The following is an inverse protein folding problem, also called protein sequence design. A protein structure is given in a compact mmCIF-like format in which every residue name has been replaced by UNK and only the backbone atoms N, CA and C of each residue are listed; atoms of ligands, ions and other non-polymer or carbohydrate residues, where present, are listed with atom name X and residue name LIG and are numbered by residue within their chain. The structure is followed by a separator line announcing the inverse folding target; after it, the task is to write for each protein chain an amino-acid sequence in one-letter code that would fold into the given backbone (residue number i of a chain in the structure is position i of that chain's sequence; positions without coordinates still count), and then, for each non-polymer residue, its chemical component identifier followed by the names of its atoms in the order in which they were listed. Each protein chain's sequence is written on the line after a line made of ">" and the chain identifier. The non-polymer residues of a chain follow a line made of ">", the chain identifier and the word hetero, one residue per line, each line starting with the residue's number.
data_IF_226802795474
#
_entry.id   IF_226802795474
#
_cell.length_a   1.000
_cell.length_b   1.000
_cell.length_c   1.000
_cell.angle_alpha   90.00
_cell.angle_beta   90.00
_cell.angle_gamma   90.00
#
_symmetry.space_group_name_H-M   'P 1'
#
loop_
_entity.id
_entity.type
_entity.pdbx_description
1 polymer ?
#
# COMPACT_ATOMS: atom_id res chain seq x y z
N UNK A 1 -14.86 -4.75 23.10
CA UNK A 1 -13.40 -5.07 23.40
C UNK A 1 -13.03 -3.94 21.77
N UNK A 2 -11.89 -3.23 22.26
CA UNK A 2 -11.45 -2.31 21.07
C UNK A 2 -10.60 -3.29 20.11
N UNK A 3 -10.86 -2.97 18.88
CA UNK A 3 -10.55 -3.55 17.09
C UNK A 3 -8.90 -4.28 18.10
N UNK A 4 -8.10 -3.53 18.27
CA UNK A 4 -6.93 -3.41 19.06
C UNK A 4 -6.45 -4.25 19.83
N UNK A 5 -7.31 -5.27 20.17
CA UNK A 5 -7.47 -6.41 21.35
C UNK A 5 -7.68 -7.61 20.79
N UNK A 6 -7.82 -8.23 19.52
CA UNK A 6 -8.56 -9.38 19.24
C UNK A 6 -7.57 -10.04 18.94
N UNK A 7 -7.29 -11.44 19.39
CA UNK A 7 -6.29 -12.26 19.15
C UNK A 7 -6.67 -12.91 18.06
N UNK A 8 -7.40 -13.21 17.14
CA UNK A 8 -7.95 -13.59 15.75
C UNK A 8 -8.17 -12.72 14.74
N UNK A 9 -8.15 -13.30 13.36
CA UNK A 9 -8.11 -12.22 12.18
C UNK A 9 -9.34 -12.74 11.80
N UNK A 10 -9.77 -14.07 12.36
CA UNK A 10 -11.11 -14.44 11.79
C UNK A 10 -12.38 -13.28 12.67
N UNK A 11 -12.25 -12.80 13.57
CA UNK A 11 -12.79 -11.59 14.08
C UNK A 11 -13.06 -10.65 13.59
N UNK A 12 -12.08 -10.05 12.34
CA UNK A 12 -11.79 -9.23 11.55
C UNK A 12 -12.18 -9.54 10.25
N UNK A 13 -12.17 -10.63 9.79
CA UNK A 13 -13.12 -10.82 8.59
C UNK A 13 -14.57 -9.66 8.28
N UNK A 14 -15.36 -9.49 8.78
CA UNK A 14 -16.62 -8.97 8.44
C UNK A 14 -16.18 -7.23 8.30
N UNK A 15 -15.19 -6.93 9.06
CA UNK A 15 -15.12 -5.22 9.41
C UNK A 15 -13.86 -5.18 7.93
N UNK A 16 -13.34 -6.25 7.82
CA UNK A 16 -12.16 -6.08 6.56
C UNK A 16 -12.78 -6.34 5.14
N UNK A 17 -14.22 -7.29 4.96
CA UNK A 17 -14.90 -7.11 4.10
C UNK A 17 -15.75 -5.79 4.03
N UNK A 18 -16.32 -4.91 5.02
CA UNK A 18 -16.62 -3.74 4.83
C UNK A 18 -15.73 -2.48 4.60
N UNK A 19 -14.37 -2.85 5.12
CA UNK A 19 -13.46 -1.56 4.61
C UNK A 19 -13.15 -2.11 2.66
N UNK A 20 -13.44 -2.96 1.93
CA UNK A 20 -13.23 -3.31 0.98
C UNK A 20 -14.55 -2.68 0.49
N UNK A 21 -15.70 -3.09 0.93
CA UNK A 21 -16.23 -2.20 0.25
C UNK A 21 -16.53 -0.75 0.57
N UNK A 22 -16.18 -0.56 1.79
CA UNK A 22 -16.29 1.17 1.49
C UNK A 22 -15.17 1.55 0.05
N UNK A 23 -13.78 1.07 -0.17
CA UNK A 23 -13.44 1.56 -1.41
C UNK A 23 -14.03 1.39 -2.70
N UNK A 24 -15.20 0.21 -3.02
CA UNK A 24 -15.38 0.41 -3.79
C UNK A 24 -16.53 1.12 -3.80
N UNK A 25 -17.24 2.16 -2.80
CA UNK A 25 -18.10 3.44 -3.03
C UNK A 25 -17.40 4.21 -3.13
N UNK A 26 -15.93 4.56 -2.35
CA UNK A 26 -15.46 5.48 -3.42
C UNK A 26 -15.03 5.47 -4.49
N UNK A 27 -14.75 4.12 -5.28
CA UNK A 27 -14.57 3.88 -6.84
C UNK A 27 -15.61 4.48 -7.36
N UNK A 28 -16.71 3.94 -6.84
CA UNK A 28 -18.01 4.18 -7.96
C UNK A 28 -18.52 6.36 -7.71
N UNK A 29 -18.02 6.62 -6.81
CA UNK A 29 -17.99 7.82 -6.35
C UNK A 29 -17.40 9.08 -7.37
N UNK A 30 -16.12 8.22 -7.45
CA UNK A 30 -14.86 8.69 -8.66
C UNK A 30 -15.76 8.58 -10.29
N UNK A 31 -15.86 7.18 -10.46
CA UNK A 31 -15.92 7.17 -11.79
C UNK A 31 -17.83 8.07 -11.84
N UNK A 32 -18.26 8.23 -11.08
CA UNK A 32 -19.44 9.19 -11.35
C UNK A 32 -19.17 10.66 -11.48
N UNK A 33 -17.80 11.00 -11.12
CA UNK A 33 -17.15 12.68 -11.09
C UNK A 33 -16.64 12.48 -12.43
N UNK A 34 -15.81 11.51 -12.94
CA UNK A 34 -15.23 10.85 -13.65
C UNK A 34 -16.20 11.03 -15.07
N UNK A 35 -17.18 10.60 -15.25
CA UNK A 35 -18.35 10.02 -16.46
C UNK A 35 -19.23 12.06 -16.23
N UNK A 36 -19.44 12.32 -15.26
CA UNK A 36 -20.39 13.84 -15.15
C UNK A 36 -19.83 15.01 -15.60
N UNK A 37 -18.17 15.28 -15.62
CA UNK A 37 -17.80 16.14 -15.89
C UNK A 37 -17.58 17.30 -14.85
N UNK A 38 -18.15 16.93 -13.51
CA UNK A 38 -18.19 17.68 -12.62
C UNK A 38 -17.17 18.98 -12.43
N UNK A 39 -15.67 18.40 -12.36
CA UNK A 39 -14.22 19.35 -12.59
C UNK A 39 -14.01 19.63 -13.78
N UNK A 40 -14.26 19.15 -14.80
CA UNK A 40 -14.17 19.87 -15.95
C UNK A 40 -13.91 21.47 -15.93
N UNK A 41 -13.67 22.20 -16.87
CA UNK A 41 -13.30 23.63 -17.52
C UNK A 41 -14.97 23.52 -17.69
N UNK A 42 -15.93 24.52 -16.71
CA UNK A 42 -17.11 25.28 -16.33
C UNK A 42 -17.86 24.43 -15.49
N UNK A 43 -17.43 22.93 -15.06
CA UNK A 43 -17.88 21.95 -14.13
C UNK A 43 -18.36 23.10 -12.85
N UNK A 44 -19.69 22.48 -12.42
CA UNK A 44 -19.93 23.12 -11.26
C UNK A 44 -19.26 23.15 -10.12
N UNK A 45 -18.27 21.81 -10.10
CA UNK A 45 -16.87 21.95 -9.13
C UNK A 45 -15.89 22.64 -9.16
N UNK A 46 -15.08 22.95 -10.56
CA UNK A 46 -14.31 23.03 -11.36
C UNK A 46 -13.48 24.55 -10.39
N UNK A 47 -14.64 26.00 -9.75
CA UNK A 47 -14.28 26.79 -9.37
C UNK A 47 -13.80 26.67 -7.90
N UNK A 48 -14.67 25.76 -7.20
CA UNK A 48 -14.47 25.20 -5.67
C UNK A 48 -12.89 24.81 -5.30
N UNK A 49 -12.24 23.77 -6.36
CA UNK A 49 -10.66 23.69 -6.32
C UNK A 49 -9.67 24.46 -6.62
N UNK A 50 -8.36 24.29 -6.00
CA UNK A 50 -7.56 25.27 -5.95
C UNK A 50 -6.97 25.16 -7.33
N UNK A 51 -6.11 26.17 -8.28
CA UNK A 51 -5.58 25.94 -9.54
C UNK A 51 -4.79 24.71 -9.66
N UNK A 52 -3.65 24.42 -8.76
CA UNK A 52 -2.83 23.59 -8.11
C UNK A 52 -3.62 21.82 -8.60
N UNK A 53 -4.92 22.02 -7.84
CA UNK A 53 -5.64 20.44 -8.13
C UNK A 53 -6.49 20.36 -9.40
N UNK A 54 -7.02 21.64 -10.13
CA UNK A 54 -7.50 21.59 -11.69
C UNK A 54 -7.27 20.70 -12.43
N UNK A 55 -7.91 20.06 -13.17
CA UNK A 55 -7.74 19.20 -14.16
C UNK A 55 -6.66 19.79 -15.54
N UNK A 56 -5.80 18.96 -15.76
CA UNK A 56 -4.28 19.82 -16.68
C UNK A 56 -4.01 17.97 -17.33
N UNK A 57 -3.91 18.47 -18.74
CA UNK A 57 -3.91 17.27 -19.22
C UNK A 57 -2.94 17.80 -20.49
N UNK A 58 -1.20 17.40 -21.09
CA UNK A 58 -0.55 17.63 -21.22
C UNK A 58 -0.95 16.96 -22.76
N UNK A 59 -0.06 17.10 -23.44
CA UNK A 59 0.39 16.86 -25.24
C UNK A 59 1.70 16.09 -24.95
N UNK A 60 2.27 16.33 -23.93
CA UNK A 60 3.53 15.33 -24.30
C UNK A 60 3.43 13.71 -23.12
N UNK A 61 3.66 13.03 -23.39
CA UNK A 61 4.15 11.79 -23.54
C UNK A 61 5.60 11.13 -23.20
N UNK A 62 6.04 10.92 -22.27
CA UNK A 62 7.42 10.50 -21.94
C UNK A 62 6.96 9.12 -21.71
N UNK A 63 7.24 8.35 -21.75
CA UNK A 63 7.33 6.66 -22.21
C UNK A 63 8.11 6.41 -21.04
N UNK A 64 9.47 6.94 -21.21
CA UNK A 64 10.46 6.24 -20.16
C UNK A 64 11.20 7.35 -19.24
N UNK A 65 10.03 8.42 -18.68
CA UNK A 65 10.49 9.25 -18.12
C UNK A 65 10.72 8.25 -16.62
N UNK A 66 12.26 8.52 -15.81
CA UNK A 66 12.04 8.52 -14.23
C UNK A 66 11.57 9.47 -13.60
N UNK A 67 10.49 10.26 -13.67
CA UNK A 67 9.49 10.71 -12.82
C UNK A 67 8.23 9.43 -12.50
N UNK A 68 7.99 8.37 -13.35
CA UNK A 68 7.60 7.38 -12.77
C UNK A 68 7.67 6.99 -11.61
N UNK A 69 8.79 6.50 -11.48
CA UNK A 69 10.09 5.78 -11.04
C UNK A 69 8.93 5.56 -8.84
N UNK A 70 8.67 6.67 -8.63
CA UNK A 70 8.16 7.17 -7.12
C UNK A 70 6.81 6.55 -7.24
N UNK A 71 5.95 6.90 -8.40
CA UNK A 71 4.96 5.97 -8.30
C UNK A 71 4.92 4.65 -8.60
N UNK A 72 6.18 3.82 -9.17
CA UNK A 72 5.87 2.53 -9.48
C UNK A 72 6.47 2.30 -8.08
N UNK A 73 6.94 3.03 -7.04
CA UNK A 73 7.25 2.63 -5.40
C UNK A 73 6.19 2.40 -4.87
N UNK A 74 4.98 3.24 -4.58
CA UNK A 74 4.30 3.40 -4.19
C UNK A 74 3.19 2.35 -4.45
N UNK A 75 2.79 1.54 -5.94
CA UNK A 75 2.36 0.84 -5.98
C UNK A 75 3.22 -0.61 -5.60
N UNK A 76 4.08 -0.73 -5.57
CA UNK A 76 4.74 -1.81 -4.32
C UNK A 76 4.26 -1.55 -3.37
N UNK A 77 4.22 -0.71 -2.47
CA UNK A 77 3.65 -0.47 -1.38
C UNK A 77 2.45 -0.88 -0.67
N UNK A 78 1.42 -0.44 -2.24
CA UNK A 78 0.17 -0.47 -2.07
C UNK A 78 -0.38 -2.43 -2.04
N UNK A 79 1.00 -3.14 -2.67
CA UNK A 79 1.03 -4.16 -2.86
C UNK A 79 1.56 -5.28 -1.57
N UNK A 80 2.00 -4.55 -0.75
CA UNK A 80 3.06 -4.98 0.56
C UNK A 80 1.93 -5.88 1.36
N UNK A 81 1.56 -6.93 1.51
CA UNK A 81 0.95 -7.84 2.28
C UNK A 81 1.98 -9.21 3.07
N UNK A 82 3.42 -9.36 2.40
CA UNK A 82 4.10 -10.74 2.72
C UNK A 82 4.49 -10.78 4.04
N UNK A 83 4.61 -9.72 4.97
CA UNK A 83 4.98 -9.75 6.31
C UNK A 83 3.72 -10.41 6.88
N UNK A 84 2.69 -10.48 6.69
CA UNK A 84 0.82 -11.36 7.22
C UNK A 84 1.36 -12.69 6.65
N UNK A 85 1.44 -12.56 5.44
CA UNK A 85 1.41 -13.77 5.00
C UNK A 85 1.68 -15.46 5.51
N UNK A 86 2.45 -15.28 6.45
CA UNK A 86 2.77 -16.66 7.56
C UNK A 86 1.18 -16.69 8.67
N UNK A 87 1.02 -15.60 8.83
CA UNK A 87 -0.32 -15.65 9.95
C UNK A 87 -1.56 -16.16 8.89
N UNK A 88 -1.54 -15.00 8.36
CA UNK A 88 -2.99 -15.63 6.74
C UNK A 88 -2.79 -17.05 6.23
N UNK A 89 -1.68 -17.53 6.47
CA UNK A 89 -1.25 -19.09 6.22
C UNK A 89 -1.82 -19.90 7.12
N UNK A 90 -1.69 -19.54 8.08
CA UNK A 90 -1.87 -20.55 9.80
C UNK A 90 -3.48 -20.50 9.65
N UNK A 91 -3.81 -19.01 9.80
CA UNK A 91 -5.45 -18.87 9.99
C UNK A 91 -5.96 -19.61 9.23
N UNK A 92 -5.55 -19.65 7.77
CA UNK A 92 -6.48 -20.55 6.39
C UNK A 92 -7.32 -21.76 6.94
N UNK A 93 -8.40 -21.93 6.69
CA UNK A 93 -9.21 -22.96 6.95
C UNK A 93 -8.55 -24.00 5.85
N UNK A 94 -7.89 -25.62 6.51
CA UNK A 94 -7.23 -26.02 5.96
C UNK A 94 -5.99 -25.93 4.94
N UNK A 95 -5.02 -25.55 5.85
CA UNK A 95 -3.83 -24.69 5.26
C UNK A 95 -3.40 -25.84 4.56
N UNK A 96 -3.23 -25.08 3.02
CA UNK A 96 -2.31 -26.01 1.87
C UNK A 96 -1.83 -24.63 1.26
N UNK A 97 -0.34 -25.14 0.36
CA UNK A 97 0.45 -24.22 -0.12
C UNK A 97 -0.64 -24.21 -1.25
N UNK A 98 -1.09 -25.37 -2.19
CA UNK A 98 -2.36 -24.73 -2.91
C UNK A 98 -3.50 -23.66 -2.75
N UNK A 99 -4.04 -23.99 -2.06
CA UNK A 99 -5.15 -23.13 -1.30
C UNK A 99 -4.50 -21.75 -0.89
N UNK A 100 -3.75 -22.06 -0.18
CA UNK A 100 -2.87 -20.21 -0.42
C UNK A 100 -2.74 -19.30 -1.51
N UNK A 101 -2.17 -20.34 -2.42
CA UNK A 101 -1.46 -19.75 -3.56
C UNK A 101 -2.78 -19.16 -4.13
N UNK A 102 -4.04 -19.87 -4.14
CA UNK A 102 -5.18 -19.57 -5.18
C UNK A 102 -5.59 -18.49 -4.35
N UNK A 103 -6.12 -18.00 -3.05
CA UNK A 103 -6.45 -17.18 -2.65
C UNK A 103 -5.82 -16.23 -2.34
N UNK A 104 -4.30 -15.81 -2.67
CA UNK A 104 -3.46 -14.75 -2.76
C UNK A 104 -3.58 -14.40 -4.26
N UNK A 105 -3.82 -15.17 -5.07
CA UNK A 105 -4.51 -15.13 -6.56
C UNK A 105 -5.11 -14.30 -6.64
N UNK A 106 -6.48 -14.11 -5.97
CA UNK A 106 -7.75 -13.67 -6.26
C UNK A 106 -7.48 -12.65 -5.65
N UNK A 107 -6.77 -12.27 -4.59
CA UNK A 107 -6.80 -11.55 -3.66
C UNK A 107 -6.29 -9.82 -4.45
N UNK A 108 -4.67 -10.83 -4.57
CA UNK A 108 -3.65 -9.94 -5.99
C UNK A 108 -4.53 -9.03 -7.02
N UNK A 109 -5.33 -10.17 -7.73
CA UNK A 109 -6.03 -9.83 -8.86
C UNK A 109 -7.33 -8.91 -9.05
N UNK A 110 -8.37 -8.97 -7.45
CA UNK A 110 -9.20 -7.54 -7.04
C UNK A 110 -8.23 -6.39 -6.81
N UNK A 111 -7.44 -6.39 -6.17
CA UNK A 111 -6.60 -5.54 -5.56
C UNK A 111 -6.02 -4.65 -6.64
N UNK A 112 -5.67 -5.76 -7.84
CA UNK A 112 -4.77 -5.04 -8.87
C UNK A 112 -6.10 -3.99 -9.71
N UNK A 113 -6.94 -4.78 -9.90
CA UNK A 113 -8.13 -4.54 -10.74
C UNK A 113 -9.05 -3.36 -9.77
N UNK A 114 -9.14 -3.09 -8.80
CA UNK A 114 -9.57 -1.52 -7.74
C UNK A 114 -8.31 -0.62 -7.87
N UNK A 115 -7.00 -1.31 -7.99
CA UNK A 115 -6.13 -0.13 -8.22
C UNK A 115 -6.31 0.29 -9.22
N UNK A 116 -5.85 0.01 -10.48
CA UNK A 116 -6.06 0.19 -11.87
C UNK A 116 -7.19 1.26 -12.23
N UNK A 117 -8.30 0.66 -11.79
CA UNK A 117 -9.72 1.60 -12.05
C UNK A 117 -9.90 3.21 -11.23
N UNK A 118 -9.19 3.26 -9.64
CA UNK A 118 -8.83 3.81 -9.06
C UNK A 118 -8.44 4.87 -9.64
N UNK A 119 -7.05 4.48 -10.43
CA UNK A 119 -6.32 5.54 -10.79
C UNK A 119 -6.20 6.19 -11.74
N UNK A 120 -6.91 5.00 -12.81
CA UNK A 120 -7.47 5.71 -14.09
C UNK A 120 -8.27 6.69 -13.84
N UNK A 121 -9.59 6.43 -12.79
CA UNK A 121 -10.58 7.48 -12.86
C UNK A 121 -10.18 8.86 -11.96
N UNK A 122 -8.98 8.61 -11.13
CA UNK A 122 -8.29 9.88 -10.45
C UNK A 122 -7.43 10.83 -11.96
N UNK A 123 -6.77 10.12 -12.47
CA UNK A 123 -6.13 10.55 -13.72
C UNK A 123 -7.07 11.30 -14.85
N UNK A 124 -7.97 10.88 -15.53
CA UNK A 124 -9.24 11.12 -16.48
C UNK A 124 -9.74 11.46 -15.80
N UNK A 125 -9.91 12.14 -14.42
CA UNK A 125 -10.60 13.63 -13.58
C UNK A 125 -9.81 14.40 -13.72
N UNK A 126 -8.70 14.40 -13.01
CA UNK A 126 -7.50 15.45 -13.00
C UNK A 126 -6.33 15.70 -13.63
N UNK A 127 -5.49 14.46 -14.56
CA UNK A 127 -4.39 14.36 -15.46
C UNK A 127 -3.66 14.30 -14.41
N UNK A 128 -2.40 15.55 -14.82
CA UNK A 128 -1.29 15.38 -14.29
C UNK A 128 -1.05 15.72 -12.66
N UNK A 129 -2.40 16.84 -12.45
CA UNK A 129 -2.59 17.20 -11.16
C UNK A 129 -3.04 16.66 -10.04
N UNK A 130 -3.36 15.18 -10.57
CA UNK A 130 -4.22 14.37 -9.48
C UNK A 130 -2.89 14.06 -8.19
N UNK A 131 -3.12 14.52 -6.96
CA UNK A 131 -2.53 14.32 -6.18
C UNK A 131 -2.48 12.58 -5.38
N UNK A 132 -1.24 12.71 -4.74
CA UNK A 132 -1.03 11.24 -4.15
C UNK A 132 -2.02 11.10 -3.03
N UNK A 133 -2.79 11.81 -2.42
CA UNK A 133 -4.10 11.55 -2.06
C UNK A 133 -5.44 11.71 -2.77
N UNK A 134 -5.27 10.99 -3.80
CA UNK A 134 -6.62 11.68 -5.06
C UNK A 134 -8.67 12.31 -4.02
N UNK A 135 -8.56 12.15 -3.31
CA UNK A 135 -9.60 12.54 -2.43
C UNK A 135 -9.39 14.05 -1.80
N UNK A 136 -8.24 14.74 -2.34
CA UNK A 136 -7.62 15.89 -1.82
C UNK A 136 -8.16 17.14 -3.09
N UNK A 137 -8.03 16.09 -3.95
CA UNK A 137 -8.03 16.96 -5.32
C UNK A 137 -10.13 17.09 -5.57
N UNK A 138 -10.35 16.42 -5.17
CA UNK A 138 -12.16 16.87 -4.91
C UNK A 138 -12.57 17.86 -3.93
N UNK A 139 -13.61 18.76 -4.22
CA UNK A 139 -14.31 19.90 -3.72
C UNK A 139 -14.27 19.75 -2.01
N UNK A 140 -14.46 20.06 -1.22
CA UNK A 140 -14.82 19.92 0.37
C UNK A 140 -16.46 20.10 0.01
N UNK A 141 -17.35 20.99 -0.84
CA UNK A 141 -18.47 21.05 -1.16
C UNK A 141 -19.08 19.79 -1.64
N UNK A 142 -18.40 18.92 -2.12
CA UNK A 142 -18.74 17.65 -3.19
C UNK A 142 -19.04 16.63 -2.53
N UNK A 143 -20.59 16.56 -2.08
CA UNK A 143 -20.86 15.56 -1.10
C UNK A 143 -20.59 14.39 -1.12
N UNK A 144 -20.35 13.79 -2.66
CA UNK A 144 -19.92 12.65 -2.97
C UNK A 144 -18.79 12.36 -2.75
N UNK A 145 -17.85 12.88 -2.67
CA UNK A 145 -16.32 12.93 -2.46
C UNK A 145 -16.04 13.21 -0.72
N UNK A 146 -17.21 13.53 0.23
CA UNK A 146 -17.22 13.77 1.53
C UNK A 146 -17.96 12.35 1.88
N UNK A 147 -18.42 12.00 1.09
CA UNK A 147 -18.84 10.40 1.62
C UNK A 147 -17.83 9.19 1.49
N UNK A 148 -16.86 9.37 0.03
CA UNK A 148 -15.83 9.02 -0.03
C UNK A 148 -14.53 9.31 1.18
N UNK A 149 -14.42 10.46 1.51
CA UNK A 149 -13.33 10.75 2.74
C UNK A 149 -13.86 9.49 3.80
N UNK A 150 -15.20 9.84 4.11
CA UNK A 150 -15.54 8.97 5.51
C UNK A 150 -15.63 7.44 5.28
N UNK A 151 -15.57 7.01 3.93
CA UNK A 151 -15.30 5.54 3.69
C UNK A 151 -14.14 5.41 3.83
N UNK A 152 -13.30 5.90 3.37
CA UNK A 152 -11.71 5.51 3.54
C UNK A 152 -11.19 5.91 5.13
N UNK A 153 -11.69 6.94 5.66
CA UNK A 153 -11.73 7.08 7.25
C UNK A 153 -12.13 5.80 7.83
N UNK A 154 -13.07 5.26 7.47
CA UNK A 154 -13.79 4.31 7.88
C UNK A 154 -12.79 2.60 7.59
N UNK A 155 -12.35 2.92 6.63
CA UNK A 155 -11.81 1.77 5.93
C UNK A 155 -10.44 1.58 7.02
N UNK A 156 -9.81 2.75 7.12
CA UNK A 156 -8.77 2.91 7.66
C UNK A 156 -8.76 2.63 9.39
N UNK A 157 -9.70 2.85 9.93
CA UNK A 157 -9.45 2.71 11.51
C UNK A 157 -10.08 1.12 11.42
N UNK A 158 -10.43 0.11 10.63
CA UNK A 158 -10.37 -1.17 10.71
C UNK A 158 -9.26 -1.81 10.28
N UNK A 159 -8.47 -0.91 9.24
CA UNK A 159 -7.19 -1.75 9.38
C UNK A 159 -6.37 -1.61 10.25
N UNK A 160 -6.05 -0.61 10.69
CA UNK A 160 -4.92 0.23 11.53
C UNK A 160 -4.95 -0.49 12.79
N UNK A 161 -5.13 -0.95 13.72
CA UNK A 161 -5.38 -2.27 14.45
C UNK A 161 -4.59 -3.73 13.81
N UNK A 162 -4.62 -4.07 12.75
CA UNK A 162 -4.09 -5.47 11.92
C UNK A 162 -2.65 -5.00 12.47
N UNK A 163 -2.31 -3.51 11.33
CA UNK A 163 -0.77 -2.87 11.15
C UNK A 163 -0.24 -2.89 12.58
N UNK A 164 -0.81 -2.03 12.96
CA UNK A 164 -0.58 -1.77 14.69
C UNK A 164 -0.15 -3.13 15.84
N UNK A 165 -0.79 -4.15 15.33
CA UNK A 165 -0.15 -5.41 16.20
C UNK A 165 1.03 -6.11 15.39
N UNK A 166 1.25 -5.85 14.23
CA UNK A 166 2.75 -5.99 13.38
C UNK A 166 4.04 -4.90 14.13
N UNK A 167 3.76 -3.97 14.44
CA UNK A 167 4.47 -2.86 14.69
C UNK A 167 4.75 -3.51 16.51
N UNK A 168 3.71 -3.19 17.19
CA UNK A 168 4.01 -3.58 18.84
C UNK A 168 5.19 -4.82 18.93
N UNK A 169 4.21 -6.05 18.03
CA UNK A 169 4.96 -7.42 18.25
C UNK A 169 6.46 -7.51 17.77
N UNK A 170 6.62 -6.69 16.40
CA UNK A 170 8.26 -6.98 16.01
C UNK A 170 9.11 -5.72 16.93
N UNK A 171 8.23 -4.80 17.60
CA UNK A 171 8.95 -3.82 18.70
C UNK A 171 9.31 -4.54 19.53
N UNK A 172 8.27 -5.59 20.71
CA UNK A 172 8.72 -6.36 21.72
C UNK A 172 9.72 -7.50 21.55
N UNK A 173 9.32 -8.19 20.01
CA UNK A 173 10.65 -8.99 19.49
C UNK A 173 12.11 -8.66 19.49
N UNK A 174 12.34 -7.58 18.81
CA UNK A 174 13.76 -6.89 18.76
C UNK A 174 14.63 -6.70 20.16
N UNK A 175 13.37 -5.82 21.47
CA UNK A 175 13.90 -5.73 22.56
C UNK A 175 13.85 -6.98 23.38
N UNK A 176 13.78 -8.28 22.97
CA UNK A 176 13.85 -9.45 23.58
C UNK A 176 12.87 -9.21 25.00
N UNK A 177 11.47 -9.13 24.82
CA UNK A 177 10.31 -8.12 26.01
C UNK A 177 10.16 -9.52 26.60
N UNK A 178 10.03 -9.46 28.02
CA UNK A 178 9.89 -10.55 29.33
C UNK A 178 7.67 -10.44 28.95
N UNK A 179 7.49 -11.49 28.86
CA UNK A 179 6.06 -11.70 29.49
C UNK A 179 4.84 -10.47 29.65
N UNK A 180 5.74 -10.19 30.80
CA UNK A 180 5.17 -8.78 31.64
C UNK A 180 4.44 -7.70 30.66
N UNK A 181 5.87 -7.05 29.57
CA UNK A 181 5.80 -6.26 28.82
C UNK A 181 4.50 -6.57 27.77
N UNK A 182 4.83 -8.01 27.28
CA UNK A 182 3.54 -8.26 26.20
C UNK A 182 2.19 -8.14 26.49
N UNK A 183 1.73 -8.43 28.18
CA UNK A 183 0.90 -8.18 28.69
C UNK A 183 0.07 -6.92 29.26
N UNK A 184 1.59 -6.21 29.27
CA UNK A 184 1.44 -4.64 29.20
C UNK A 184 0.77 -3.85 28.07
N UNK A 185 -0.20 -2.73 28.24
CA UNK A 185 -0.44 -2.04 27.42
C UNK A 185 1.13 -0.16 27.00
N UNK A 186 1.81 -0.63 27.96
CA UNK A 186 2.40 0.76 27.67
C UNK A 186 3.23 1.12 26.90
N UNK A 187 4.14 -0.15 26.53
CA UNK A 187 4.42 -0.43 24.83
C UNK A 187 3.67 0.38 23.51
N UNK A 188 2.28 -0.46 23.43
CA UNK A 188 0.93 0.47 22.44
C UNK A 188 0.88 1.64 22.89
N UNK A 189 1.20 2.54 24.06
CA UNK A 189 0.88 3.50 23.91
C UNK A 189 2.09 4.62 23.79
N UNK A 190 3.10 4.06 23.68
CA UNK A 190 4.74 4.80 23.88
C UNK A 190 4.44 4.84 22.14
N UNK A 191 4.26 3.74 21.35
CA UNK A 191 4.59 3.62 19.94
C UNK A 191 3.13 4.58 19.48
N UNK A 192 2.28 4.65 19.88
CA UNK A 192 0.94 5.62 19.44
C UNK A 192 1.25 6.88 19.32
N UNK A 193 2.11 7.25 20.63
CA UNK A 193 2.28 8.48 20.87
C UNK A 193 3.47 9.02 19.64
N UNK A 194 4.49 7.84 19.67
CA UNK A 194 5.18 7.99 18.59
C UNK A 194 5.06 8.32 16.89
N UNK A 195 4.25 7.07 16.66
CA UNK A 195 3.47 7.56 15.27
C UNK A 195 2.37 8.72 14.96
N UNK A 196 1.89 9.28 16.12
CA UNK A 196 0.84 10.34 16.07
C UNK A 196 2.30 11.52 15.81
N UNK A 197 3.49 11.66 16.59
CA UNK A 197 4.17 12.37 16.45
C UNK A 197 4.98 12.67 15.20
N UNK A 198 5.42 11.66 14.34
CA UNK A 198 5.75 11.50 12.75
C UNK A 198 4.54 12.01 12.08
N UNK A 199 3.38 11.45 12.37
CA UNK A 199 1.97 11.80 11.08
C UNK A 199 2.35 13.57 11.06
N UNK A 200 2.61 14.07 12.53
CA UNK A 200 2.28 15.81 12.75
C UNK A 200 3.50 16.41 11.77
N UNK A 201 4.46 15.58 11.84
CA UNK A 201 5.96 15.85 10.92
C UNK A 201 5.71 15.78 9.42
N UNK A 202 5.05 15.21 9.13
CA UNK A 202 5.41 14.26 7.32
C UNK A 202 4.01 14.10 6.84
N UNK A 203 3.51 15.13 6.72
CA UNK A 203 2.37 15.40 5.77
C UNK A 203 1.75 14.31 4.24
N UNK A 204 3.37 14.41 3.69
CA UNK A 204 3.54 14.52 1.92
C UNK A 204 2.97 12.48 2.02
N UNK A 205 1.61 11.99 1.90
CA UNK A 205 1.28 10.48 1.72
C UNK A 205 2.48 10.05 0.27
N UNK A 206 2.58 10.83 -0.12
CA UNK A 206 3.11 10.34 -1.50
C UNK A 206 4.86 10.12 -1.41
N UNK A 207 5.52 10.98 -0.82
CA UNK A 207 6.74 10.67 -0.32
C UNK A 207 6.82 10.21 0.36
N UNK A 208 5.92 9.29 1.78
CA UNK A 208 5.92 8.34 2.67
C UNK A 208 5.85 6.62 1.71
N UNK A 209 4.60 6.88 1.20
CA UNK A 209 4.70 5.66 0.13
C UNK A 209 5.55 5.41 -1.00
N UNK A 210 6.05 6.19 -1.65
CA UNK A 210 7.21 6.26 -2.17
C UNK A 210 8.85 5.50 -1.70
N UNK A 211 9.06 6.04 -0.21
CA UNK A 211 10.06 5.52 0.48
C UNK A 211 9.91 4.16 1.04
N UNK A 212 8.35 4.09 1.27
CA UNK A 212 8.40 2.57 2.07
C UNK A 212 8.52 1.93 1.23
N UNK A 213 7.87 1.82 0.01
CA UNK A 213 7.35 0.86 -1.20
C UNK A 213 9.05 0.68 -1.97
N UNK A 214 10.07 1.53 -2.01
CA UNK A 214 11.41 1.73 -2.59
C UNK A 214 12.07 0.94 -1.40
N UNK A 215 12.46 1.04 -0.43
CA UNK A 215 13.19 0.80 0.66
C UNK A 215 12.54 -0.55 1.41
N UNK A 216 11.31 -0.53 2.28
CA UNK A 216 11.04 -1.42 2.91
C UNK A 216 10.31 -2.61 2.04
N UNK A 217 9.44 -2.27 0.77
CA UNK A 217 8.93 -3.71 0.03
C UNK A 217 10.34 -4.32 -0.99
N UNK A 218 10.70 -3.52 -1.36
CA UNK A 218 12.31 -4.04 -1.68
C UNK A 218 13.07 -5.09 -1.41
N UNK A 219 12.93 -4.73 -0.01
CA UNK A 219 13.64 -5.30 0.72
C UNK A 219 12.74 -6.95 0.95
N UNK A 220 11.86 -6.78 1.82
CA UNK A 220 11.33 -7.94 1.70
C UNK A 220 10.33 -8.43 0.83
N UNK A 221 10.59 -8.06 -0.52
CA UNK A 221 9.70 -8.85 -1.50
C UNK A 221 10.94 -9.12 -2.73
N UNK A 222 11.98 -8.70 -2.39
CA UNK A 222 13.02 -8.73 -3.57
C UNK A 222 14.41 -9.13 -2.94
N UNK A 223 14.40 -9.01 -1.75
CA UNK A 223 16.22 -9.19 -2.00
C UNK A 223 15.97 -10.29 -0.60
N UNK A 224 15.15 -10.10 0.73
CA UNK A 224 15.16 -11.75 1.25
C UNK A 224 14.37 -12.79 0.96
N UNK A 225 13.77 -12.84 -0.29
CA UNK A 225 13.45 -14.14 -0.60
C UNK A 225 14.15 -14.71 -1.79
N UNK A 226 14.83 -13.70 -2.06
CA UNK A 226 16.36 -14.04 -3.33
C UNK A 226 17.37 -15.11 -2.67
N UNK A 227 17.60 -14.21 -1.13
CA UNK A 227 19.01 -14.92 -0.52
C UNK A 227 18.23 -16.20 0.29
N UNK A 228 16.98 -16.28 0.69
CA UNK A 228 16.36 -17.15 1.29
C UNK A 228 16.48 -18.45 0.20
N UNK A 229 15.90 -18.04 -0.95
CA UNK A 229 15.73 -19.11 -2.34
C UNK A 229 17.06 -19.59 -2.63
N UNK A 230 18.21 -19.02 -2.51
CA UNK A 230 19.19 -19.14 -2.88
C UNK A 230 19.78 -20.00 -1.92
N UNK A 231 19.67 -19.45 -0.82
CA UNK A 231 20.39 -20.41 0.08
C UNK A 231 19.61 -22.10 0.56
N UNK A 232 18.57 -21.70 0.26
CA UNK A 232 17.83 -23.16 -0.05
C UNK A 232 18.40 -24.23 -1.22
N UNK A 233 18.09 -23.58 -2.34
CA UNK A 233 18.71 -24.67 -3.40
C UNK A 233 20.05 -24.62 -3.21
N UNK A 234 21.16 -23.72 -2.74
CA UNK A 234 22.75 -24.34 -2.61
C UNK A 234 22.07 -25.84 -1.46
N UNK A 235 21.69 -25.86 -0.52
CA UNK A 235 21.73 -26.74 0.42
C UNK A 235 21.35 -28.08 -0.37
N UNK A 236 20.27 -28.22 -1.10
CA UNK A 236 19.66 -29.22 -2.07
C UNK A 236 20.96 -30.07 -1.67
N UNK A 237 20.49 -31.71 -1.89
CA UNK A 237 21.45 -32.47 -2.67
C UNK A 237 21.48 -32.57 -3.61
N UNK A 238 20.57 -32.57 -4.83
CA UNK A 238 19.51 -32.80 -6.23
C UNK A 238 19.82 -31.55 -6.48
N UNK A 239 20.57 -31.00 -7.29
CA UNK A 239 20.76 -29.51 -7.75
C UNK A 239 20.47 -29.80 -9.34
N UNK A 240 19.26 -29.55 -9.62
CA UNK A 240 18.74 -29.75 -11.16
C UNK A 240 19.27 -28.47 -11.59
N UNK A 241 19.33 -28.27 -13.23
CA UNK A 241 20.00 -27.25 -13.96
C UNK A 241 18.78 -26.25 -14.06
N UNK A 242 17.13 -26.79 -13.67
CA UNK A 242 16.25 -25.66 -13.44
C UNK A 242 15.93 -24.91 -12.46
N UNK A 243 16.44 -25.53 -11.62
CA UNK A 243 16.43 -24.81 -10.06
C UNK A 243 17.59 -23.61 -10.20
N UNK A 244 19.13 -23.94 -10.58
CA UNK A 244 20.24 -22.97 -11.09
C UNK A 244 19.60 -21.84 -11.77
N UNK A 245 18.55 -21.33 -13.07
CA UNK A 245 17.90 -20.89 -13.85
C UNK A 245 17.19 -20.23 -13.10
N UNK A 246 16.12 -20.91 -12.41
CA UNK A 246 15.54 -20.00 -11.04
C UNK A 246 15.98 -19.19 -10.47
N UNK A 247 17.54 -20.02 -9.67
CA UNK A 247 18.31 -19.02 -8.36
C UNK A 247 18.66 -17.92 -9.60
N UNK A 248 19.31 -17.40 -10.90
CA UNK A 248 19.72 -16.65 -11.41
C UNK A 248 18.52 -15.34 -12.19
N UNK A 249 17.78 -16.07 -11.85
CA UNK A 249 16.19 -15.16 -12.06
C UNK A 249 16.19 -14.48 -11.23
N UNK A 250 15.76 -15.14 -9.89
CA UNK A 250 15.38 -14.41 -8.72
C UNK A 250 16.65 -13.28 -8.22
N UNK A 251 17.61 -14.07 -8.61
CA UNK A 251 19.04 -12.58 -7.96
C UNK A 251 18.66 -11.70 -9.12
N UNK A 252 18.35 -11.64 -10.64
CA UNK A 252 18.42 -10.56 -11.06
C UNK A 252 16.92 -9.46 -10.87
N UNK A 253 16.10 -10.23 -10.25
CA UNK A 253 14.76 -9.59 -9.96
C UNK A 253 15.31 -9.03 -8.34
N UNK A 254 16.27 -9.51 -7.85
CA UNK A 254 16.76 -8.76 -6.65
C UNK A 254 17.59 -7.59 -7.29
N UNK A 255 18.36 -7.64 -7.78
CA UNK A 255 19.13 -6.21 -8.74
C UNK A 255 18.11 -5.22 -9.32
N UNK A 256 17.50 -5.77 -10.29
CA UNK A 256 16.23 -5.34 -10.78
C UNK A 256 15.66 -4.10 -9.66
N UNK A 257 14.71 -4.88 -8.73
CA UNK A 257 14.27 -4.42 -7.50
C UNK A 257 14.89 -3.70 -7.09
N UNK A 258 16.01 -3.82 -6.10
CA UNK A 258 17.30 -2.61 -5.70
C UNK A 258 17.41 -1.23 -6.33
N UNK A 259 17.75 -1.38 -7.90
CA UNK A 259 18.15 -0.22 -8.69
C UNK A 259 16.48 0.44 -8.64
N UNK A 260 15.58 -0.28 -9.09
CA UNK A 260 14.19 0.69 -9.11
C UNK A 260 13.74 1.26 -8.03
N UNK A 261 13.94 0.25 -6.71
CA UNK A 261 13.73 1.26 -5.69
C UNK A 261 14.31 2.22 -5.04
N UNK A 262 15.74 2.44 -5.32
CA UNK A 262 16.91 2.76 -4.84
C UNK A 262 16.57 4.20 -5.84
N UNK A 263 16.35 4.31 -6.89
CA UNK A 263 16.20 5.33 -7.86
C UNK A 263 14.90 6.49 -7.57
N UNK A 264 13.89 5.47 -7.30
CA UNK A 264 12.55 5.81 -6.67
C UNK A 264 12.68 6.54 -5.91
N UNK A 265 13.08 6.10 -4.74
CA UNK A 265 13.78 6.78 -3.61
C UNK A 265 14.39 8.14 -3.65
N UNK A 266 15.68 7.64 -4.30
CA UNK A 266 16.20 9.33 -4.48
C UNK A 266 15.44 10.37 -5.15
N UNK A 267 14.79 10.09 -6.26
CA UNK A 267 13.60 10.70 -6.79
C UNK A 267 12.79 11.51 -6.00
N UNK A 268 12.13 10.49 -5.01
CA UNK A 268 11.08 11.01 -3.91
C UNK A 268 11.98 12.19 -3.38
N UNK A 269 13.01 12.23 -2.40
CA UNK A 269 13.78 12.84 -1.61
C UNK A 269 13.86 13.67 -2.72
N UNK A 270 14.17 13.81 -3.87
CA UNK A 270 14.97 15.26 -4.34
C UNK A 270 13.54 16.12 -4.69
N UNK A 271 12.50 15.41 -4.96
CA UNK A 271 11.88 16.41 -5.02
C UNK A 271 11.11 16.92 -3.50
N UNK A 272 11.26 16.31 -2.46
CA UNK A 272 10.48 16.73 -1.02
C UNK A 272 11.01 17.83 -0.38
N UNK A 273 12.77 18.12 -1.20
CA UNK A 273 13.37 19.01 -1.08
C UNK A 273 13.86 20.51 -2.21
N UNK A 274 12.92 20.00 -2.68
CA UNK A 274 12.63 21.08 -3.94
C UNK A 274 11.49 22.45 -3.30
#
# INVERSE_FOLDING_TARGET
>A
LPLCLMKSLHNLAPFSAAGVASVGIVLVAMLVRCLDGSYNEGGQFHNDISIDHRPEFGHENHAFSTAVLPFACMVYQGLLMHYNSPRFFVELKDPTIPRFAQSTVYAFGLCTCLYIAIAAAGYLTFGSNSDSYILNNYSPNDPLATVGRLCVVFSTVITYPLAFFGVRDGCLDLLDAPQEWRDGNAISVILLIAITVVAMLISDLGFINAVAGGLFCTLLCCVIPAIMYRRAVWKSLHKTRGQRCEVLLVLTLMVLGVLLGGTGVYKSIARAFQ
#
